data_IF_530961915348
#
_entry.id   IF_530961915348
#
_cell.length_a   1.000
_cell.length_b   1.000
_cell.length_c   1.000
_cell.angle_alpha   90.00
_cell.angle_beta   90.00
_cell.angle_gamma   90.00
#
_symmetry.space_group_name_H-M   'P 1'
#
loop_
_entity.id
_entity.type
_entity.pdbx_description
1 polymer ?
#
# COMPACT_ATOMS: atom_id res chain seq x y z
N UNK A 1 28.73 -29.90 -9.15
CA UNK A 1 28.77 -30.18 -8.13
C UNK A 1 30.71 -31.21 -8.10
N UNK A 2 30.46 -32.42 -8.97
CA UNK A 2 31.57 -33.31 -9.09
C UNK A 2 33.15 -32.39 -9.31
N UNK A 3 33.37 -31.25 -9.86
CA UNK A 3 34.19 -30.44 -10.67
C UNK A 3 34.09 -29.17 -9.26
N UNK A 4 33.90 -29.04 -8.63
CA UNK A 4 33.77 -27.94 -7.65
C UNK A 4 34.04 -28.18 -6.43
N UNK A 5 34.92 -27.39 -5.61
CA UNK A 5 35.33 -27.21 -4.22
C UNK A 5 33.89 -26.83 -3.68
N UNK A 6 33.73 -25.58 -3.66
CA UNK A 6 32.92 -25.01 -3.00
C UNK A 6 31.53 -24.28 -3.25
N UNK A 7 30.44 -24.65 -3.24
CA UNK A 7 29.28 -24.44 -3.54
C UNK A 7 28.27 -23.71 -2.96
N UNK A 8 28.08 -22.74 -3.92
CA UNK A 8 27.31 -21.43 -2.89
C UNK A 8 25.72 -21.57 -3.30
N UNK A 9 25.16 -21.72 -1.93
CA UNK A 9 23.53 -22.29 -2.06
C UNK A 9 23.06 -20.53 -2.19
N UNK A 10 22.64 -20.46 -3.54
CA UNK A 10 22.35 -18.48 -3.59
C UNK A 10 20.77 -18.63 -4.08
N UNK A 11 19.96 -19.18 -2.83
CA UNK A 11 18.32 -18.98 -2.91
C UNK A 11 17.95 -17.78 -2.08
N UNK A 12 16.69 -18.13 -2.59
CA UNK A 12 15.82 -16.42 -1.60
C UNK A 12 16.01 -16.58 -0.30
N UNK A 13 15.93 -15.17 0.23
CA UNK A 13 16.05 -15.11 1.83
C UNK A 13 14.75 -14.89 2.28
N UNK A 14 14.65 -16.34 2.37
CA UNK A 14 13.10 -16.56 3.46
C UNK A 14 13.16 -17.76 3.72
N UNK A 15 12.09 -18.88 4.24
CA UNK A 15 12.20 -20.08 4.79
C UNK A 15 12.07 -21.47 3.86
N UNK A 16 11.65 -21.30 2.83
CA UNK A 16 11.78 -21.87 1.73
C UNK A 16 12.89 -22.06 1.03
N UNK A 17 13.60 -20.81 0.62
CA UNK A 17 14.98 -20.98 0.00
C UNK A 17 16.03 -21.75 0.99
N UNK A 18 15.51 -21.44 2.59
CA UNK A 18 16.28 -21.71 3.56
C UNK A 18 16.36 -23.45 3.21
N UNK A 19 14.44 -23.67 3.15
CA UNK A 19 14.44 -25.15 2.93
C UNK A 19 15.09 -26.29 1.71
N UNK A 20 14.95 -25.60 0.74
CA UNK A 20 15.48 -25.64 -0.19
C UNK A 20 17.11 -26.04 -0.50
N UNK A 21 17.96 -24.92 0.55
CA UNK A 21 19.26 -25.22 0.22
C UNK A 21 19.98 -26.44 1.38
N UNK A 22 19.08 -26.32 2.69
CA UNK A 22 18.95 -27.84 3.51
C UNK A 22 18.68 -29.13 2.60
N UNK A 23 17.85 -29.66 1.45
CA UNK A 23 17.86 -30.42 0.60
C UNK A 23 18.51 -30.79 0.01
N UNK A 24 19.64 -29.90 -1.00
CA UNK A 24 20.00 -30.01 -1.42
C UNK A 24 21.50 -30.27 -0.99
N UNK A 25 21.93 -30.08 0.12
CA UNK A 25 22.82 -30.32 1.05
C UNK A 25 22.49 -32.02 1.24
N UNK A 26 21.41 -32.12 1.27
CA UNK A 26 20.90 -34.00 1.73
C UNK A 26 20.92 -34.50 0.46
N UNK A 27 20.75 -34.33 0.35
CA UNK A 27 20.83 -34.96 -1.41
C UNK A 27 22.31 -35.75 -2.02
N UNK A 28 23.01 -34.27 -1.51
CA UNK A 28 24.45 -34.52 -2.02
C UNK A 28 25.16 -35.38 -0.92
N UNK A 29 24.48 -35.19 0.29
CA UNK A 29 25.24 -36.18 1.39
C UNK A 29 24.77 -37.88 1.24
N UNK A 30 23.51 -38.30 0.77
CA UNK A 30 22.82 -39.45 0.47
C UNK A 30 23.67 -39.98 -0.96
N UNK A 31 23.87 -39.13 -2.18
CA UNK A 31 25.32 -39.16 -3.30
C UNK A 31 26.20 -39.46 -2.82
N UNK A 32 26.88 -39.32 -1.57
CA UNK A 32 28.59 -39.22 -1.64
C UNK A 32 29.43 -38.19 -2.13
N UNK A 33 28.36 -37.13 -2.48
CA UNK A 33 28.90 -36.13 -3.20
C UNK A 33 29.64 -34.71 -2.07
N UNK A 34 29.38 -34.92 -1.09
CA UNK A 34 29.87 -34.15 0.17
C UNK A 34 31.27 -33.91 0.54
N UNK A 35 31.63 -35.06 0.55
CA UNK A 35 33.32 -35.07 1.02
C UNK A 35 34.28 -34.43 0.26
N UNK A 36 35.10 -33.26 1.15
CA UNK A 36 35.81 -32.51 0.60
C UNK A 36 35.57 -31.29 0.25
N UNK A 37 34.21 -31.07 0.01
CA UNK A 37 33.16 -29.46 -0.56
C UNK A 37 32.67 -28.76 0.61
N UNK A 38 32.11 -27.49 0.66
CA UNK A 38 32.57 -26.50 1.02
C UNK A 38 30.73 -25.86 0.75
N UNK A 39 29.63 -25.84 1.66
CA UNK A 39 28.45 -25.60 1.30
C UNK A 39 28.45 -24.53 1.99
N UNK A 40 27.82 -23.37 1.26
CA UNK A 40 28.31 -22.02 2.06
C UNK A 40 26.98 -21.36 1.32
N UNK A 41 25.96 -20.98 2.35
CA UNK A 41 24.65 -20.33 2.23
C UNK A 41 25.10 -18.66 2.21
N UNK A 42 24.54 -18.11 0.80
CA UNK A 42 24.62 -16.46 0.02
C UNK A 42 22.63 -16.26 -0.07
N UNK A 43 23.21 -15.40 0.37
CA UNK A 43 21.76 -14.23 0.55
C UNK A 43 21.75 -13.11 0.37
N UNK A 44 20.51 -12.47 -0.89
CA UNK A 44 20.58 -11.21 -0.74
C UNK A 44 19.44 -10.32 -1.22
N UNK A 45 18.29 -9.51 -0.77
CA UNK A 45 17.84 -9.01 -1.12
C UNK A 45 16.90 -8.58 -2.62
N UNK A 46 18.55 -8.01 -3.18
CA UNK A 46 18.51 -7.52 -4.47
C UNK A 46 19.66 -8.76 -5.77
N UNK A 47 19.45 -8.58 -7.11
CA UNK A 47 19.65 -8.94 -7.75
C UNK A 47 20.47 -7.75 -7.99
N UNK A 48 21.76 -7.20 -7.34
CA UNK A 48 22.35 -5.97 -7.46
C UNK A 48 23.79 -6.44 -7.33
N UNK A 49 24.70 -5.90 -7.92
CA UNK A 49 26.24 -6.63 -8.25
C UNK A 49 27.12 -6.24 -7.09
N UNK A 50 26.46 -5.34 -6.19
CA UNK A 50 27.32 -5.04 -4.90
C UNK A 50 26.64 -5.78 -3.93
N UNK A 51 25.24 -6.02 -3.81
CA UNK A 51 24.65 -6.91 -2.70
C UNK A 51 24.79 -8.64 -3.23
N UNK A 52 25.46 -8.81 -4.64
CA UNK A 52 25.80 -10.40 -4.54
C UNK A 52 27.38 -10.41 -4.11
N UNK A 53 28.24 -9.49 -4.17
CA UNK A 53 29.68 -9.28 -4.07
C UNK A 53 30.14 -9.21 -2.78
N UNK A 54 28.93 -8.68 -1.81
CA UNK A 54 28.68 -8.74 -0.08
C UNK A 54 28.62 -9.91 0.20
N UNK A 55 27.57 -10.58 -0.14
CA UNK A 55 27.07 -12.02 -0.02
C UNK A 55 28.24 -13.25 -0.22
N UNK A 56 28.72 -13.17 -1.28
CA UNK A 56 29.82 -13.90 -1.76
C UNK A 56 31.17 -14.00 -0.77
N UNK A 57 31.28 -12.47 -0.27
CA UNK A 57 32.04 -12.56 0.31
C UNK A 57 31.85 -12.81 2.04
N UNK A 58 30.72 -12.45 2.56
CA UNK A 58 29.91 -12.95 3.97
C UNK A 58 29.07 -14.26 3.72
N UNK A 59 29.27 -15.16 3.04
CA UNK A 59 29.28 -16.04 3.56
C UNK A 59 28.22 -16.88 5.01
N UNK A 60 27.30 -17.38 5.05
CA UNK A 60 26.50 -17.92 6.38
C UNK A 60 26.69 -19.24 6.14
N UNK A 61 26.10 -20.27 7.28
CA UNK A 61 25.74 -21.73 7.48
C UNK A 61 24.33 -21.44 7.55
N UNK A 62 23.86 -22.25 6.73
CA UNK A 62 22.27 -23.20 6.76
C UNK A 62 21.69 -23.04 8.29
N UNK A 63 20.34 -21.71 8.32
CA UNK A 63 19.77 -21.90 9.28
C UNK A 63 18.87 -22.68 9.43
N UNK A 64 19.72 -23.41 10.46
CA UNK A 64 18.54 -24.86 11.07
C UNK A 64 17.28 -24.35 11.71
N UNK A 65 16.85 -23.10 12.18
CA UNK A 65 15.53 -22.70 12.48
C UNK A 65 14.48 -22.35 11.61
N UNK A 66 15.53 -21.90 10.89
CA UNK A 66 14.09 -21.25 9.69
C UNK A 66 13.78 -22.96 8.08
N UNK A 67 14.71 -23.23 8.12
CA UNK A 67 14.48 -24.93 8.21
C UNK A 67 13.69 -25.52 8.29
N UNK A 68 13.47 -25.78 10.03
CA UNK A 68 12.85 -26.60 10.73
C UNK A 68 11.31 -25.56 10.81
N UNK A 69 11.44 -24.20 11.14
CA UNK A 69 9.87 -23.56 11.05
C UNK A 69 8.72 -23.98 9.19
N UNK A 70 10.08 -24.66 8.09
CA UNK A 70 9.43 -24.37 6.99
C UNK A 70 8.81 -25.81 7.14
N UNK A 71 9.79 -27.08 7.47
CA UNK A 71 9.01 -27.92 8.36
C UNK A 71 7.97 -28.72 8.69
N UNK A 72 7.78 -27.60 10.00
CA UNK A 72 6.86 -27.93 10.59
C UNK A 72 5.57 -27.38 10.08
N UNK A 73 6.09 -26.10 8.84
CA UNK A 73 4.98 -25.48 8.22
C UNK A 73 4.01 -26.63 7.28
N UNK A 74 4.96 -27.78 6.22
CA UNK A 74 4.55 -28.50 6.09
C UNK A 74 4.02 -29.58 6.51
N UNK A 75 4.43 -29.90 7.60
CA UNK A 75 4.14 -30.82 8.24
C UNK A 75 2.29 -30.26 8.96
N UNK A 76 2.58 -29.32 9.49
CA UNK A 76 0.92 -28.92 9.40
C UNK A 76 0.12 -28.96 8.62
N UNK A 77 0.41 -28.45 7.93
CA UNK A 77 -0.81 -28.22 6.12
C UNK A 77 -0.97 -29.83 5.52
N UNK A 78 -0.29 -31.17 5.69
CA UNK A 78 -0.84 -32.32 5.77
C UNK A 78 -1.51 -32.96 6.85
N UNK A 79 -1.12 -32.13 7.88
CA UNK A 79 -1.35 -33.04 9.35
C UNK A 79 -3.05 -32.50 9.33
N UNK A 80 -3.31 -31.03 9.12
CA UNK A 80 -4.94 -30.54 8.93
C UNK A 80 -5.43 -31.32 7.64
N UNK A 81 -4.71 -31.14 6.73
CA UNK A 81 -4.96 -31.84 5.42
C UNK A 81 -5.82 -33.23 5.94
N UNK A 82 -5.03 -34.11 6.24
CA UNK A 82 -5.53 -35.80 6.23
C UNK A 82 -6.08 -35.79 7.67
N UNK A 83 -6.56 -35.16 8.97
CA UNK A 83 -6.78 -35.34 9.88
C UNK A 83 -8.30 -34.81 9.29
N UNK A 84 -8.13 -33.37 9.29
CA UNK A 84 -9.68 -32.82 9.32
C UNK A 84 -10.75 -32.64 7.67
N UNK A 85 -9.68 -32.98 6.87
CA UNK A 85 -10.73 -32.99 5.51
C UNK A 85 -11.64 -33.85 5.56
N UNK A 86 -11.06 -35.17 5.69
CA UNK A 86 -12.30 -36.02 5.93
C UNK A 86 -13.57 -36.06 6.65
N UNK A 87 -13.04 -35.20 7.80
CA UNK A 87 -14.54 -34.56 8.87
C UNK A 87 -15.30 -33.98 8.10
N UNK A 88 -14.91 -32.70 7.38
CA UNK A 88 -15.73 -31.96 5.98
C UNK A 88 -16.28 -32.48 5.42
N UNK A 89 -15.59 -33.87 4.69
CA UNK A 89 -15.96 -34.01 3.37
C UNK A 89 -17.57 -35.32 3.95
N UNK A 90 -17.67 -35.39 5.00
CA UNK A 90 -18.25 -36.25 6.22
C UNK A 90 -19.93 -35.22 6.03
N UNK A 91 -19.51 -34.13 6.24
CA UNK A 91 -20.73 -32.94 6.67
C UNK A 91 -20.82 -32.02 5.94
N UNK A 92 -20.76 -32.17 4.46
CA UNK A 92 -20.73 -31.21 3.79
C UNK A 92 -21.24 -32.11 1.89
N UNK A 93 -22.04 -31.49 1.55
CA UNK A 93 -22.84 -32.25 0.38
C UNK A 93 -21.68 -32.48 -0.91
N UNK A 94 -20.52 -31.26 -0.81
CA UNK A 94 -19.42 -31.24 -1.84
C UNK A 94 -18.29 -31.09 -0.89
N UNK A 95 -17.39 -32.06 -1.38
CA UNK A 95 -16.57 -32.74 -0.67
C UNK A 95 -15.35 -31.48 -0.76
N UNK A 96 -15.46 -30.79 0.66
CA UNK A 96 -14.60 -29.56 1.11
C UNK A 96 -13.71 -30.37 1.84
N UNK A 97 -12.45 -29.32 1.67
CA UNK A 97 -11.40 -30.04 2.35
C UNK A 97 -10.89 -28.44 3.26
N UNK A 98 -10.38 -28.94 4.39
CA UNK A 98 -9.83 -27.88 5.52
C UNK A 98 -7.96 -28.03 5.43
N UNK A 99 -7.81 -26.43 5.56
CA UNK A 99 -6.34 -26.14 5.85
C UNK A 99 -5.50 -24.95 6.85
N UNK A 100 -4.51 -24.76 6.68
CA UNK A 100 -4.19 -23.85 7.82
C UNK A 100 -4.76 -22.58 7.36
N UNK A 101 -4.24 -22.30 6.18
CA UNK A 101 -4.87 -20.97 5.10
C UNK A 101 -6.23 -20.64 4.86
N UNK A 102 -6.57 -21.56 4.41
CA UNK A 102 -7.98 -21.59 3.90
C UNK A 102 -9.18 -21.25 5.03
N UNK A 103 -8.98 -22.23 5.72
CA UNK A 103 -10.19 -21.99 7.13
C UNK A 103 -10.41 -21.27 7.98
N UNK A 104 -9.13 -20.36 8.22
CA UNK A 104 -8.73 -18.97 8.80
C UNK A 104 -9.48 -17.92 7.68
N UNK A 105 -9.12 -17.99 6.32
CA UNK A 105 -9.45 -17.10 5.34
C UNK A 105 -10.85 -17.06 5.16
N UNK A 106 -11.86 -18.62 5.52
CA UNK A 106 -13.52 -18.52 5.32
C UNK A 106 -14.12 -18.46 6.49
N UNK A 107 -13.52 -18.56 7.90
CA UNK A 107 -13.91 -17.99 8.68
C UNK A 107 -14.39 -16.34 9.06
N UNK A 108 -13.11 -15.41 8.88
CA UNK A 108 -12.98 -13.89 8.21
C UNK A 108 -14.37 -13.85 6.79
N UNK A 109 -14.42 -14.82 6.20
CA UNK A 109 -15.78 -14.19 5.05
C UNK A 109 -17.01 -14.54 5.32
N UNK A 110 -17.30 -15.59 6.71
CA UNK A 110 -18.11 -16.04 7.14
C UNK A 110 -18.84 -15.19 8.37
N UNK A 111 -17.87 -14.65 8.81
CA UNK A 111 -17.94 -13.37 10.08
C UNK A 111 -18.11 -12.41 9.30
N UNK A 112 -17.88 -11.81 8.01
CA UNK A 112 -18.15 -10.68 7.43
C UNK A 112 -19.54 -10.87 6.82
N UNK A 113 -19.80 -11.54 6.59
CA UNK A 113 -21.67 -12.63 5.94
C UNK A 113 -22.60 -11.99 6.96
N UNK A 114 -22.02 -12.89 8.39
CA UNK A 114 -22.65 -12.79 9.60
C UNK A 114 -22.94 -10.89 9.48
N UNK A 115 -22.60 -9.93 9.35
CA UNK A 115 -22.47 -8.49 9.75
C UNK A 115 -23.29 -7.85 8.60
N UNK A 116 -23.35 -8.81 7.12
CA UNK A 116 -24.05 -8.02 5.85
C UNK A 116 -25.10 -8.87 6.03
N UNK A 117 -25.79 -10.06 6.97
CA UNK A 117 -27.34 -10.29 7.24
C UNK A 117 -27.87 -9.92 8.32
N UNK A 118 -27.16 -9.23 9.42
CA UNK A 118 -27.84 -8.50 10.24
C UNK A 118 -27.90 -7.26 9.85
N UNK A 119 -26.74 -6.22 8.59
CA UNK A 119 -27.14 -5.38 8.81
C UNK A 119 -28.77 -4.90 8.25
N UNK A 120 -29.10 -3.40 8.91
CA UNK A 120 -30.25 -2.69 8.77
C UNK A 120 -29.92 -1.63 8.00
N UNK A 121 -30.23 -1.35 6.95
CA UNK A 121 -30.36 -0.46 5.66
C UNK A 121 -31.07 1.06 6.74
N UNK A 122 -30.51 2.25 6.63
CA UNK A 122 -31.26 3.15 7.23
C UNK A 122 -30.93 4.68 6.15
N UNK A 123 -32.01 5.04 5.85
CA UNK A 123 -32.96 5.83 5.35
C UNK A 123 -31.74 6.86 5.06
N UNK A 124 -31.80 7.79 4.96
CA UNK A 124 -30.98 8.76 4.91
C UNK A 124 -30.66 10.15 3.82
N UNK A 125 -31.28 11.60 4.24
CA UNK A 125 -31.18 12.14 2.98
C UNK A 125 -30.60 13.51 3.36
N UNK A 126 -29.48 13.80 2.25
CA UNK A 126 -28.97 15.36 1.87
C UNK A 126 -29.66 15.96 1.47
N UNK A 127 -29.31 17.40 1.94
CA UNK A 127 -29.82 18.58 1.72
C UNK A 127 -28.78 19.53 1.21
N UNK A 128 -28.21 19.41 -0.71
CA UNK A 128 -27.47 20.61 -0.82
C UNK A 128 -28.20 21.81 -0.85
N UNK A 129 -26.97 22.77 -0.33
CA UNK A 129 -27.63 23.86 -0.09
C UNK A 129 -26.35 24.56 -1.28
N UNK A 130 -26.99 25.19 -1.99
CA UNK A 130 -25.88 26.60 -2.66
C UNK A 130 -26.16 27.82 -2.46
N UNK A 131 -25.22 28.53 -1.75
CA UNK A 131 -25.42 29.89 -1.52
C UNK A 131 -25.27 30.82 -2.66
N UNK A 132 -25.35 32.33 -2.78
CA UNK A 132 -24.68 32.92 -3.66
C UNK A 132 -24.28 34.13 -3.00
N UNK A 133 -23.25 34.76 -3.34
CA UNK A 133 -22.70 35.67 -2.13
C UNK A 133 -23.15 37.09 -3.05
N UNK A 134 -22.99 38.50 -2.89
CA UNK A 134 -23.05 39.66 -3.61
C UNK A 134 -22.75 39.72 -5.03
N UNK A 135 -21.12 39.09 -5.59
CA UNK A 135 -20.48 38.83 -6.79
C UNK A 135 -20.67 38.11 -7.78
N UNK A 136 -22.28 37.46 -6.80
CA UNK A 136 -22.46 36.13 -7.55
C UNK A 136 -21.41 34.71 -7.65
N UNK A 137 -20.76 34.85 -6.84
CA UNK A 137 -19.56 33.07 -6.54
C UNK A 137 -21.06 32.55 -5.61
N UNK A 138 -20.90 31.05 -6.52
CA UNK A 138 -22.03 30.34 -5.92
C UNK A 138 -21.10 29.03 -4.64
N UNK A 139 -21.53 28.66 -3.34
CA UNK A 139 -20.85 28.14 -2.14
C UNK A 139 -21.85 26.82 -1.93
N UNK A 140 -21.05 25.62 -2.38
CA UNK A 140 -21.56 24.39 -1.55
C UNK A 140 -21.55 24.60 -0.24
N UNK A 141 -22.59 24.53 0.84
CA UNK A 141 -23.01 24.48 2.31
C UNK A 141 -23.53 23.13 2.58
N UNK A 142 -23.10 22.75 3.75
CA UNK A 142 -23.64 21.79 4.38
C UNK A 142 -24.50 21.99 6.05
N UNK A 143 -25.22 21.53 6.13
CA UNK A 143 -25.76 21.81 7.70
C UNK A 143 -25.07 21.37 8.75
N UNK A 144 -24.66 22.41 9.66
CA UNK A 144 -23.91 22.01 10.96
C UNK A 144 -25.05 21.66 12.04
N UNK A 145 -25.67 22.37 12.33
CA UNK A 145 -27.06 23.01 13.27
C UNK A 145 -28.00 23.37 13.31
N UNK A 146 -28.90 23.22 13.75
CA UNK A 146 -30.60 24.00 13.75
C UNK A 146 -31.18 24.10 14.92
N UNK A 147 -30.60 26.17 15.61
CA UNK A 147 -30.42 26.10 16.77
C UNK A 147 -29.24 24.95 17.50
N UNK A 148 -29.79 24.87 18.43
CA UNK A 148 -28.86 23.66 19.70
C UNK A 148 -28.68 22.08 19.05
N UNK A 149 -29.35 21.99 18.24
CA UNK A 149 -29.44 20.55 17.61
C UNK A 149 -28.49 20.55 16.28
N UNK A 150 -27.54 19.55 16.49
CA UNK A 150 -26.56 18.98 15.57
C UNK A 150 -27.24 18.07 14.76
N UNK A 151 -26.44 18.58 13.02
CA UNK A 151 -26.64 17.36 12.04
C UNK A 151 -25.78 16.30 12.43
N UNK A 152 -25.83 15.25 12.46
CA UNK A 152 -25.69 13.98 11.78
C UNK A 152 -25.87 13.26 10.36
N UNK A 153 -25.55 12.35 9.94
CA UNK A 153 -25.83 11.53 8.54
C UNK A 153 -27.57 11.40 8.46
N UNK A 154 -27.21 10.41 9.83
CA UNK A 154 -29.05 9.96 9.83
C UNK A 154 -30.02 11.24 10.49
N UNK A 155 -29.95 12.63 11.00
CA UNK A 155 -30.68 13.33 11.45
C UNK A 155 -31.75 13.71 10.32
N UNK A 156 -31.19 13.67 8.99
CA UNK A 156 -32.34 13.52 7.75
C UNK A 156 -32.96 12.22 7.78
N UNK A 157 -33.89 11.84 8.23
CA UNK A 157 -33.88 10.13 7.91
C UNK A 157 -35.32 9.66 6.81
N UNK A 158 -35.88 10.30 6.87
CA UNK A 158 -37.11 10.44 5.43
C UNK A 158 -37.39 12.13 4.56
N UNK A 159 -38.10 11.82 3.55
CA UNK A 159 -38.09 12.46 2.84
C UNK A 159 -39.62 13.95 3.29
N UNK A 160 -39.76 13.86 3.97
CA UNK A 160 -40.73 14.68 4.80
C UNK A 160 -40.12 15.77 5.57
N UNK A 161 -38.90 15.16 6.24
CA UNK A 161 -38.23 16.21 7.18
C UNK A 161 -36.89 17.10 5.92
N UNK A 162 -36.72 16.02 4.59
CA UNK A 162 -36.08 16.80 3.83
C UNK A 162 -36.65 18.20 3.45
N UNK A 163 -37.75 18.17 3.01
CA UNK A 163 -38.62 19.15 2.12
C UNK A 163 -38.57 19.99 2.65
N UNK A 164 -39.38 19.91 4.25
CA UNK A 164 -39.30 21.02 5.60
C UNK A 164 -38.40 21.33 5.65
N UNK A 165 -37.16 20.89 5.97
CA UNK A 165 -35.88 21.59 5.85
C UNK A 165 -35.40 22.54 4.93
N UNK A 166 -35.80 22.38 3.52
CA UNK A 166 -35.63 22.66 2.64
C UNK A 166 -36.37 24.15 2.10
N UNK A 167 -37.33 24.13 2.58
CA UNK A 167 -38.14 25.33 2.70
C UNK A 167 -38.13 26.03 3.94
N UNK A 168 -37.75 25.57 5.14
CA UNK A 168 -37.33 26.73 5.90
C UNK A 168 -35.78 27.32 5.87
N UNK A 169 -35.09 27.06 5.01
CA UNK A 169 -33.42 27.47 4.70
C UNK A 169 -34.08 28.41 3.68
N UNK A 170 -34.68 28.09 2.79
CA UNK A 170 -34.97 29.05 1.81
C UNK A 170 -35.77 30.67 2.22
N UNK A 171 -36.12 30.32 3.55
CA UNK A 171 -36.98 31.66 4.03
C UNK A 171 -35.75 32.23 4.74
N UNK A 172 -34.28 31.78 4.76
CA UNK A 172 -33.50 32.27 6.36
C UNK A 172 -32.41 33.20 5.22
N UNK A 173 -32.25 34.26 6.39
CA UNK A 173 -31.12 35.05 5.14
C UNK A 173 -29.57 34.69 6.19
N UNK A 174 -29.10 34.84 5.28
CA UNK A 174 -27.44 34.16 5.93
C UNK A 174 -26.08 34.82 5.78
N UNK A 175 -25.81 35.05 7.23
CA UNK A 175 -24.57 35.93 7.16
C UNK A 175 -22.83 35.16 7.32
N UNK A 176 -21.99 35.18 7.37
CA UNK A 176 -20.69 34.81 7.40
C UNK A 176 -20.26 35.32 8.84
N UNK A 177 -20.25 34.14 9.49
CA UNK A 177 -20.58 34.13 11.06
C UNK A 177 -18.78 33.94 11.20
N UNK A 178 -17.77 32.83 10.48
CA UNK A 178 -16.63 32.99 11.08
C UNK A 178 -15.53 32.47 9.93
N UNK A 179 -14.71 32.63 9.54
CA UNK A 179 -13.64 31.91 8.69
C UNK A 179 -12.38 31.27 9.27
N UNK A 180 -12.28 30.26 9.19
CA UNK A 180 -10.85 29.32 9.49
C UNK A 180 -10.18 28.68 8.18
N UNK A 181 -8.98 29.66 8.09
CA UNK A 181 -8.06 28.74 7.21
C UNK A 181 -6.64 28.10 8.30
N UNK A 182 -6.52 27.30 7.68
CA UNK A 182 -5.26 26.02 7.99
C UNK A 182 -4.57 26.09 6.92
N UNK A 183 -3.15 25.43 7.34
CA UNK A 183 -1.99 24.77 6.44
C UNK A 183 -2.48 22.87 6.29
N UNK A 184 -2.86 22.38 5.87
CA UNK A 184 -2.81 20.79 6.05
C UNK A 184 -2.02 20.22 5.33
N UNK A 185 -0.62 19.32 6.26
CA UNK A 185 0.13 18.91 5.11
C UNK A 185 -0.59 17.43 5.08
N UNK A 186 0.39 16.75 4.21
CA UNK A 186 -0.35 15.13 4.03
C UNK A 186 0.76 14.33 3.98
N UNK A 187 1.55 13.44 4.32
CA UNK A 187 2.70 12.98 4.58
C UNK A 187 2.94 11.74 3.31
N UNK A 188 4.19 11.16 2.98
CA UNK A 188 3.94 10.33 1.65
C UNK A 188 3.89 9.16 2.30
N UNK A 189 3.40 8.40 1.92
CA UNK A 189 3.33 6.44 2.39
C UNK A 189 4.80 6.08 1.98
N UNK A 190 4.84 4.90 2.55
CA UNK A 190 6.02 4.27 2.82
C UNK A 190 6.05 3.12 1.59
N UNK A 191 7.38 3.10 0.99
CA UNK A 191 7.73 1.75 -0.13
C UNK A 191 6.87 1.12 0.21
N UNK A 192 6.58 0.28 -0.66
CA UNK A 192 6.07 -1.32 -0.67
C UNK A 192 6.33 -2.28 0.33
N UNK A 193 5.19 -2.85 0.90
CA UNK A 193 5.73 -4.20 0.95
C UNK A 193 4.70 -4.82 -0.26
N UNK A 194 4.82 -7.08 -0.01
CA UNK A 194 4.13 -6.98 -0.77
C UNK A 194 2.60 -6.55 -0.51
N UNK A 195 2.07 -7.18 0.88
CA UNK A 195 0.82 -6.63 0.65
C UNK A 195 0.12 -5.30 0.27
N UNK A 196 0.84 -4.21 1.07
CA UNK A 196 0.64 -2.95 0.03
C UNK A 196 1.03 -3.07 -1.23
N UNK A 197 1.82 -3.70 -2.11
CA UNK A 197 1.99 -3.42 -3.46
C UNK A 197 0.65 -4.14 -4.30
N UNK A 198 0.16 -5.58 -3.58
CA UNK A 198 -1.13 -6.66 -3.91
C UNK A 198 -2.33 -4.53 -3.98
N UNK A 199 -2.63 -4.24 -2.42
CA UNK A 199 -3.42 -3.51 -3.02
C UNK A 199 -3.90 -2.59 -3.70
N UNK A 200 -2.82 -1.61 -3.57
CA UNK A 200 -2.59 -0.52 -4.88
C UNK A 200 -2.39 -0.87 -6.56
N UNK A 201 -1.91 -2.66 -6.94
CA UNK A 201 -2.48 -3.00 -8.04
C UNK A 201 -3.73 -3.00 -8.50
N UNK A 202 -4.11 -4.01 -7.49
CA UNK A 202 -5.70 -3.63 -7.73
C UNK A 202 -6.54 -2.27 -7.56
N UNK A 203 -6.45 -1.07 -6.80
CA UNK A 203 -7.06 -0.12 -7.01
C UNK A 203 -6.62 0.78 -7.99
N UNK A 204 -5.38 0.05 -8.56
CA UNK A 204 -5.00 1.42 -9.81
C UNK A 204 -4.53 1.15 -10.72
N UNK A 205 -4.44 -0.45 -11.07
CA UNK A 205 -4.49 -1.19 -12.14
C UNK A 205 -4.99 -2.52 -12.41
N UNK A 206 -6.11 -2.71 -11.63
CA UNK A 206 -7.22 -3.42 -11.73
C UNK A 206 -6.96 -5.02 -11.32
N UNK A 207 -5.27 -5.26 -11.40
CA UNK A 207 -5.12 -6.12 -11.17
C UNK A 207 -5.53 -7.25 -10.14
N UNK A 208 -5.56 -8.49 -10.70
CA UNK A 208 -5.95 -9.86 -9.16
C UNK A 208 -4.52 -9.90 -8.49
N UNK A 209 -4.31 -10.18 -7.45
CA UNK A 209 -3.51 -10.51 -6.32
C UNK A 209 -2.01 -11.45 -7.32
N UNK A 210 -3.22 -12.79 -7.80
CA UNK A 210 -2.62 -13.69 -8.45
C UNK A 210 -1.75 -12.84 -9.93
N UNK A 211 -2.03 -11.92 -10.68
CA UNK A 211 -1.53 -11.55 -11.83
C UNK A 211 -0.30 -10.77 -11.00
N UNK A 212 -0.70 -10.01 -10.44
CA UNK A 212 0.53 -8.97 -9.82
C UNK A 212 1.63 -9.60 -9.09
N UNK A 213 1.43 -10.96 -8.74
CA UNK A 213 2.41 -11.62 -8.29
C UNK A 213 3.10 -12.49 -9.23
N UNK A 214 2.62 -12.65 -10.30
CA UNK A 214 3.31 -13.22 -11.26
C UNK A 214 4.07 -12.27 -11.81
N UNK A 215 3.21 -10.89 -12.18
CA UNK A 215 4.22 -9.80 -13.45
C UNK A 215 5.67 -9.63 -12.14
N UNK A 216 5.05 -9.47 -10.93
CA UNK A 216 6.52 -9.27 -9.63
C UNK A 216 7.66 -9.99 -9.55
N UNK A 217 7.25 -11.38 -9.85
CA UNK A 217 8.01 -12.37 -9.96
C UNK A 217 9.12 -12.29 -11.38
N UNK A 218 8.69 -12.07 -12.45
CA UNK A 218 9.12 -11.97 -13.45
C UNK A 218 9.94 -10.90 -13.50
N UNK A 219 9.32 -9.07 -13.08
CA UNK A 219 10.83 -8.43 -12.80
C UNK A 219 11.79 -8.07 -11.42
N UNK A 220 11.14 -9.53 -11.02
CA UNK A 220 12.47 -10.02 -9.85
C UNK A 220 13.36 -10.51 -10.30
N UNK A 221 13.06 -11.67 -11.50
CA UNK A 221 14.06 -13.22 -11.45
C UNK A 221 14.74 -12.60 -13.21
N UNK A 222 14.05 -11.14 -13.96
CA UNK A 222 15.05 -10.34 -14.51
C UNK A 222 14.28 -10.20 -16.30
N UNK A 223 14.22 -9.60 -16.88
CA UNK A 223 13.25 -9.51 -18.00
C UNK A 223 14.69 -8.92 -19.28
N UNK A 224 14.32 -9.58 -20.09
CA UNK A 224 15.63 -9.81 -21.07
C UNK A 224 17.03 -9.10 -20.64
N UNK A 225 17.42 -8.49 -21.67
CA UNK A 225 18.58 -7.51 -21.43
C UNK A 225 18.78 -6.82 -19.94
N UNK A 226 17.94 -6.70 -19.80
CA UNK A 226 17.20 -5.55 -18.54
C UNK A 226 17.61 -6.24 -16.94
N UNK A 227 17.69 -7.84 -16.95
CA UNK A 227 18.18 -8.17 -15.68
C UNK A 227 16.87 -7.90 -14.60
N UNK A 228 16.78 -7.92 -13.60
CA UNK A 228 16.35 -7.70 -12.31
C UNK A 228 15.98 -6.56 -12.14
N UNK A 229 14.64 -6.06 -11.91
CA UNK A 229 14.41 -5.04 -12.29
C UNK A 229 13.61 -4.11 -10.64
N UNK A 230 13.55 -5.23 -9.92
CA UNK A 230 12.44 -4.75 -8.75
C UNK A 230 13.59 -6.07 -7.33
N UNK A 231 13.68 -5.79 -6.21
CA UNK A 231 13.63 -6.06 -4.51
C UNK A 231 13.21 -7.66 -4.70
N UNK A 232 13.32 -8.10 -4.12
CA UNK A 232 12.35 -9.19 -3.52
C UNK A 232 11.26 -8.82 -3.13
N UNK A 233 9.96 -9.34 -4.24
CA UNK A 233 8.40 -9.10 -4.02
C UNK A 233 8.04 -9.14 -3.14
N UNK A 234 8.37 -10.69 -2.53
CA UNK A 234 7.96 -11.52 -1.35
C UNK A 234 7.96 -10.66 0.07
N UNK A 235 8.50 -9.98 0.32
CA UNK A 235 8.98 -9.03 1.51
C UNK A 235 7.61 -8.32 2.18
N UNK A 236 7.79 -8.60 3.92
CA UNK A 236 6.46 -7.80 4.64
C UNK A 236 7.17 -6.39 5.24
N UNK A 237 8.79 -6.00 4.84
CA UNK A 237 9.22 -4.54 5.38
C UNK A 237 8.70 -3.60 4.28
N UNK A 238 8.94 -2.70 4.80
CA UNK A 238 8.85 -1.11 4.08
C UNK A 238 9.87 -0.41 4.54
N UNK A 239 11.58 -0.81 4.31
CA UNK A 239 12.28 -0.18 4.82
C UNK A 239 13.29 -0.39 3.68
N UNK A 240 13.76 0.89 3.13
CA UNK A 240 14.93 0.57 2.30
C UNK A 240 16.47 0.76 3.17
N UNK A 241 17.25 0.64 2.22
CA UNK A 241 18.82 0.54 2.64
C UNK A 241 18.99 1.96 3.17
N UNK A 242 19.91 2.14 3.87
CA UNK A 242 20.10 3.86 4.41
C UNK A 242 20.98 4.20 2.43
N UNK A 243 21.92 3.19 2.32
CA UNK A 243 22.84 3.91 1.03
C UNK A 243 21.76 4.38 -0.74
N UNK A 244 20.62 3.31 -0.20
CA UNK A 244 19.71 3.50 -1.39
C UNK A 244 19.00 5.20 -1.31
N UNK A 245 18.66 5.14 -0.07
CA UNK A 245 18.03 6.34 0.31
C UNK A 245 18.77 7.47 0.03
N UNK A 246 19.96 7.38 -0.25
CA UNK A 246 20.96 8.38 -0.19
C UNK A 246 21.06 8.76 -1.15
N UNK A 247 20.92 7.80 -2.40
CA UNK A 247 21.06 7.84 -4.10
C UNK A 247 19.67 8.29 -4.10
N UNK A 248 18.92 7.77 -3.73
CA UNK A 248 17.73 8.42 -4.27
C UNK A 248 16.97 9.69 -3.79
N UNK A 249 17.69 10.11 -2.53
CA UNK A 249 17.54 11.73 -2.37
C UNK A 249 18.21 12.48 -3.49
N UNK A 250 19.71 12.17 -3.65
CA UNK A 250 20.39 12.66 -5.00
C UNK A 250 19.54 13.02 -6.02
N UNK A 251 18.76 11.70 -6.31
CA UNK A 251 18.12 11.87 -7.70
C UNK A 251 16.96 12.94 -7.68
N UNK A 252 16.30 12.71 -6.23
CA UNK A 252 14.93 13.84 -6.28
C UNK A 252 15.70 15.53 -6.19
N UNK A 253 16.24 15.90 -4.98
CA UNK A 253 16.88 16.72 -5.89
C UNK A 253 17.12 17.04 -6.76
N UNK A 254 18.07 16.08 -7.62
CA UNK A 254 18.19 17.20 -9.51
C UNK A 254 17.29 16.79 -9.98
N UNK A 255 15.67 15.96 -9.99
CA UNK A 255 15.33 16.33 -11.34
C UNK A 255 13.81 17.16 -10.63
N UNK A 256 13.86 17.15 -9.22
CA UNK A 256 12.63 18.12 -8.67
C UNK A 256 13.13 19.24 -8.10
N UNK A 257 14.36 19.52 -7.63
CA UNK A 257 14.88 20.25 -6.90
C UNK A 257 14.58 19.93 -5.66
N UNK A 258 15.21 20.81 -4.66
CA UNK A 258 15.29 21.10 -3.30
C UNK A 258 14.06 21.39 -2.05
N UNK A 259 13.14 22.01 -2.89
CA UNK A 259 11.97 21.43 -2.15
C UNK A 259 11.31 20.94 -2.19
N UNK A 260 11.64 19.73 -3.49
CA UNK A 260 10.65 18.45 -2.79
C UNK A 260 11.51 17.59 -1.82
N UNK A 261 12.87 17.60 -1.39
CA UNK A 261 13.50 17.11 -0.93
C UNK A 261 13.41 17.50 0.85
N UNK A 262 13.05 16.75 1.87
CA UNK A 262 12.92 16.91 3.55
C UNK A 262 14.64 17.01 3.28
N UNK A 263 14.53 17.85 4.58
CA UNK A 263 15.77 17.74 4.95
C UNK A 263 16.13 16.80 5.83
N UNK A 264 15.56 15.62 6.35
CA UNK A 264 15.92 14.78 7.05
C UNK A 264 15.28 13.23 5.91
N UNK A 265 16.17 12.43 5.92
CA UNK A 265 15.33 11.03 5.00
C UNK A 265 14.45 10.41 6.24
N UNK A 266 12.95 9.93 5.46
CA UNK A 266 11.94 9.56 6.14
C UNK A 266 12.03 8.62 6.25
N UNK A 267 11.36 8.21 7.45
CA UNK A 267 11.21 6.58 7.94
C UNK A 267 10.33 6.22 8.50
N UNK A 268 9.99 4.78 8.12
CA UNK A 268 8.53 4.77 8.33
C UNK A 268 8.40 3.18 9.51
N UNK A 269 7.66 3.90 10.30
CA UNK A 269 7.59 2.31 11.36
C UNK A 269 7.09 0.77 10.42
N UNK A 270 7.74 -0.15 11.05
CA UNK A 270 7.24 -1.23 10.65
C UNK A 270 5.85 -1.35 11.13
N UNK A 271 4.96 -2.05 10.34
CA UNK A 271 3.97 -2.68 10.63
C UNK A 271 3.46 -3.59 11.55
N UNK A 272 4.50 -4.10 11.13
CA UNK A 272 4.59 -6.22 11.77
C UNK A 272 5.45 -6.15 12.86
N UNK A 273 5.35 -6.99 13.52
CA UNK A 273 6.55 -7.26 15.00
C UNK A 273 7.38 -8.87 14.26
N UNK A 274 6.72 -9.18 12.93
CA UNK A 274 7.07 -10.52 12.22
C UNK A 274 7.97 -10.15 11.14
N UNK A 275 8.32 -9.09 11.02
CA UNK A 275 9.10 -8.78 9.74
C UNK A 275 10.39 -10.00 9.72
N UNK A 276 10.47 -10.36 8.70
CA UNK A 276 11.63 -11.32 8.58
C UNK A 276 12.46 -10.60 8.74
N UNK A 277 13.65 -10.29 9.43
CA UNK A 277 15.09 -9.23 8.85
C UNK A 277 15.72 -9.75 8.00
N UNK A 278 16.63 -8.37 7.28
CA UNK A 278 16.58 -8.75 6.32
C UNK A 278 16.46 -8.29 5.32
N UNK A 279 14.60 -8.44 4.90
CA UNK A 279 14.18 -8.49 4.19
C UNK A 279 13.82 -6.40 3.65
N UNK A 280 14.26 -5.68 2.46
CA UNK A 280 14.18 -4.76 1.91
C UNK A 280 12.82 -4.37 1.95
N UNK A 281 12.07 -3.39 1.01
CA UNK A 281 10.74 -3.05 0.36
C UNK A 281 11.23 -3.51 -0.77
N UNK A 282 9.78 -3.50 -1.38
CA UNK A 282 9.41 -3.62 -3.01
C UNK A 282 9.89 -2.16 -3.61
N UNK A 283 11.28 -2.21 -4.11
CA UNK A 283 11.84 -1.19 -4.92
C UNK A 283 12.64 -1.58 -6.30
N UNK A 284 12.72 -0.60 -6.85
CA UNK A 284 13.96 -0.45 -8.51
C UNK A 284 15.06 -1.73 -7.76
N UNK A 285 15.74 -2.03 -8.49
CA UNK A 285 17.27 -2.32 -8.10
C UNK A 285 18.00 -0.97 -9.09
N UNK A 286 17.50 -0.30 -9.72
CA UNK A 286 18.47 0.73 -9.87
C UNK A 286 17.60 1.59 -9.86
N UNK A 287 17.48 2.73 -9.10
CA UNK A 287 16.86 4.21 -8.92
C UNK A 287 16.81 4.80 -10.57
N UNK A 288 18.01 5.32 -11.05
CA UNK A 288 18.05 5.86 -12.05
C UNK A 288 17.58 5.38 -13.32
N UNK A 289 16.72 4.03 -13.37
CA UNK A 289 16.25 3.82 -14.47
C UNK A 289 14.52 3.66 -14.78
N UNK A 290 14.53 4.95 -15.33
CA UNK A 290 13.07 5.84 -15.22
C UNK A 290 12.10 4.31 -16.38
N UNK A 291 10.79 4.18 -15.65
CA UNK A 291 10.00 3.46 -16.70
C UNK A 291 9.48 3.84 -18.05
N UNK A 292 10.16 4.99 -18.44
CA UNK A 292 9.77 5.34 -19.78
C UNK A 292 10.91 5.32 -20.35
N UNK A 293 11.76 4.76 -19.86
CA UNK A 293 13.43 4.63 -20.91
C UNK A 293 13.73 2.86 -21.34
N UNK A 294 12.67 1.95 -20.50
CA UNK A 294 12.53 0.59 -20.88
C UNK A 294 11.35 0.39 -21.22
N UNK A 295 10.05 1.35 -21.26
CA UNK A 295 9.24 1.22 -22.07
C UNK A 295 9.04 -0.47 -23.00
N UNK A 296 9.45 0.08 -24.25
CA UNK A 296 9.76 -1.09 -25.37
C UNK A 296 10.49 -2.36 -24.88
N UNK A 297 10.86 -2.64 -23.95
CA UNK A 297 11.49 -3.87 -23.60
C UNK A 297 10.51 -4.27 -22.31
N UNK A 298 9.61 -3.92 -22.08
CA UNK A 298 8.71 -4.49 -21.44
C UNK A 298 7.29 -4.18 -22.05
N UNK A 299 6.32 -6.07 -21.44
CA UNK A 299 5.34 -5.99 -22.08
C UNK A 299 4.17 -4.47 -20.74
N UNK A 300 3.24 -4.09 -21.40
CA UNK A 300 2.08 -3.31 -20.48
C UNK A 300 1.60 -3.80 -19.51
N UNK A 301 1.64 -4.95 -18.86
CA UNK A 301 1.71 -5.32 -17.50
C UNK A 301 2.87 -5.15 -17.03
N UNK A 302 3.97 -5.73 -17.07
CA UNK A 302 4.78 -5.41 -16.37
C UNK A 302 5.42 -3.82 -16.40
N UNK A 303 5.39 -2.95 -17.57
CA UNK A 303 5.51 -1.52 -17.52
C UNK A 303 4.66 -1.06 -16.27
N UNK A 304 3.09 -0.91 -15.92
CA UNK A 304 2.20 -0.48 -15.34
C UNK A 304 2.92 -0.72 -14.01
N UNK A 305 3.35 -2.26 -13.58
CA UNK A 305 3.52 -2.93 -12.45
C UNK A 305 5.01 -1.87 -11.92
N UNK A 306 5.89 -1.67 -12.87
CA UNK A 306 7.19 -1.30 -12.59
C UNK A 306 7.15 -0.09 -12.42
N UNK A 307 5.88 0.84 -13.35
CA UNK A 307 6.37 2.35 -13.28
C UNK A 307 5.77 2.58 -11.62
N UNK A 308 4.11 2.17 -11.62
CA UNK A 308 3.88 1.65 -9.84
C UNK A 308 4.81 1.72 -8.54
N UNK A 309 5.28 0.69 -8.61
CA UNK A 309 6.63 0.84 -7.64
C UNK A 309 7.80 1.52 -7.65
N UNK A 310 8.43 2.18 -9.11
CA UNK A 310 8.98 3.33 -9.35
C UNK A 310 8.60 4.53 -8.78
N UNK A 311 7.43 4.82 -8.94
CA UNK A 311 7.23 5.95 -8.80
C UNK A 311 6.30 5.99 -6.86
N UNK A 312 5.91 5.09 -6.29
CA UNK A 312 5.85 4.90 -4.85
C UNK A 312 7.00 5.04 -4.65
N UNK A 313 8.29 4.33 -5.00
CA UNK A 313 10.03 4.65 -4.24
C UNK A 313 9.62 6.03 -3.97
N UNK A 314 9.98 6.75 -5.19
CA UNK A 314 10.30 8.27 -5.35
C UNK A 314 9.82 8.83 -4.23
N UNK A 315 8.13 8.75 -4.31
CA UNK A 315 7.12 9.54 -3.51
C UNK A 315 7.64 9.39 -1.98
N UNK A 316 8.15 8.10 -1.71
CA UNK A 316 8.39 7.89 -0.48
C UNK A 316 9.58 8.87 0.25
N UNK A 317 10.29 9.33 -0.55
CA UNK A 317 11.22 9.99 -0.09
C UNK A 317 10.75 11.77 -0.42
N UNK A 318 10.21 12.09 -0.20
CA UNK A 318 9.89 13.53 -1.11
C UNK A 318 9.25 13.84 -0.33
N UNK A 319 8.86 15.33 -0.24
CA UNK A 319 8.61 16.52 0.80
C UNK A 319 7.03 16.32 0.94
N UNK A 320 6.09 16.48 2.07
CA UNK A 320 5.14 16.74 2.07
C UNK A 320 3.93 17.29 1.38
N UNK A 321 3.25 16.98 0.68
CA UNK A 321 2.04 17.85 -0.08
C UNK A 321 1.74 18.49 1.14
N UNK A 322 1.38 19.99 0.87
CA UNK A 322 0.45 21.16 1.34
C UNK A 322 -0.39 21.51 0.85
N UNK A 323 -1.82 21.79 1.43
CA UNK A 323 -3.04 22.36 0.94
C UNK A 323 -3.29 23.37 2.20
N UNK A 324 -3.74 24.17 1.75
CA UNK A 324 -4.93 25.51 2.57
C UNK A 324 -6.07 24.88 2.02
N UNK A 325 -6.61 24.73 3.58
CA UNK A 325 -8.09 24.25 3.96
C UNK A 325 -8.88 25.46 4.35
N UNK A 326 -9.89 25.76 3.68
CA UNK A 326 -10.48 27.05 4.27
C UNK A 326 -12.22 26.28 4.07
N UNK A 327 -12.47 27.08 5.61
CA UNK A 327 -13.88 26.71 6.15
C UNK A 327 -14.45 27.75 6.49
N UNK A 328 -15.63 28.02 5.64
CA UNK A 328 -16.35 29.31 6.01
C UNK A 328 -17.64 28.31 7.29
N UNK A 329 -17.90 29.15 8.29
CA UNK A 329 -19.10 29.03 9.12
C UNK A 329 -20.13 30.17 8.43
N UNK A 330 -21.03 29.89 8.27
CA UNK A 330 -22.49 30.75 7.52
C UNK A 330 -23.24 30.52 8.51
N UNK A 331 -24.25 31.53 9.43
CA UNK A 331 -25.12 31.50 10.30
C UNK A 331 -26.23 32.09 9.20
N UNK A 332 -27.86 31.82 10.37
CA UNK A 332 -28.72 32.67 10.34
C UNK A 332 -29.16 32.41 11.75
N UNK A 333 -30.24 32.88 11.71
CA UNK A 333 -31.24 33.13 12.70
C UNK A 333 -31.07 31.44 13.63
N UNK A 334 -31.76 30.60 13.21
CA UNK A 334 -32.00 29.01 13.35
C UNK A 334 -30.62 27.85 12.65
N UNK A 335 -30.55 28.65 11.66
CA UNK A 335 -29.07 27.46 10.85
C UNK A 335 -27.64 28.16 11.19
N UNK A 336 -27.06 27.16 10.87
CA UNK A 336 -25.46 26.90 11.06
C UNK A 336 -25.03 25.84 9.47
N UNK A 337 -24.31 26.79 8.69
CA UNK A 337 -23.82 25.71 7.82
C UNK A 337 -22.29 26.16 7.68
N UNK A 338 -21.48 25.23 7.22
CA UNK A 338 -20.24 25.13 6.86
C UNK A 338 -20.38 24.76 5.20
N UNK A 339 -19.05 25.48 4.84
CA UNK A 339 -18.60 25.19 3.57
C UNK A 339 -17.11 25.17 3.47
N UNK A 340 -16.87 23.70 2.81
CA UNK A 340 -15.02 23.79 3.19
C UNK A 340 -14.79 23.31 1.94
N UNK A 341 -13.43 24.04 1.21
CA UNK A 341 -12.42 24.06 0.53
C UNK A 341 -11.04 24.08 0.53
N UNK A 342 -10.65 23.31 -0.62
CA UNK A 342 -8.95 22.80 -0.76
C UNK A 342 -8.64 23.57 -1.57
N UNK A 343 -7.19 24.46 -1.53
CA UNK A 343 -6.18 24.98 -2.30
C UNK A 343 -5.06 24.30 -2.15
N UNK A 344 -4.37 23.28 -3.26
CA UNK A 344 -2.88 23.21 -2.82
C UNK A 344 -2.05 24.02 -3.41
N UNK A 345 -1.07 24.44 -2.29
CA UNK A 345 -0.31 25.48 -2.24
C UNK A 345 1.11 24.69 -2.74
N UNK A 346 1.29 23.24 -2.56
CA UNK A 346 2.91 22.65 -3.00
C UNK A 346 1.76 20.97 -3.05
N UNK A 347 2.59 20.76 -4.15
CA UNK A 347 2.08 19.11 -4.66
C UNK A 347 3.15 17.96 -3.44
N UNK A 348 4.34 18.38 -3.22
CA UNK A 348 5.01 17.80 -3.13
C UNK A 348 5.32 16.39 -3.87
N UNK A 349 5.04 15.03 -2.48
CA UNK A 349 5.35 13.96 -3.56
C UNK A 349 3.83 13.62 -4.25
N UNK A 350 2.94 14.12 -4.75
CA UNK A 350 1.76 13.99 -5.63
C UNK A 350 2.19 14.42 -6.87
N UNK A 351 3.18 15.35 -6.72
CA UNK A 351 3.68 15.01 -8.51
C UNK A 351 4.10 14.25 -8.84
N UNK A 352 5.15 13.11 -8.32
CA UNK A 352 5.35 11.85 -8.44
C UNK A 352 3.98 10.90 -8.55
N UNK A 353 3.33 10.94 -7.30
CA UNK A 353 2.91 9.78 -6.78
C UNK A 353 1.33 10.05 -6.64
N UNK A 354 0.07 10.17 -7.33
CA UNK A 354 -1.17 10.29 -6.70
C UNK A 354 -2.31 9.39 -5.78
N UNK A 355 -2.63 9.51 -5.07
CA UNK A 355 -3.51 7.99 -4.37
C UNK A 355 -5.02 8.05 -4.86
N UNK A 356 -5.75 9.28 -4.86
CA UNK A 356 -7.09 8.91 -5.60
C UNK A 356 -7.17 10.38 -6.48
N UNK A 357 -7.97 9.86 -7.76
CA UNK A 357 -8.38 11.14 -8.35
C UNK A 357 -9.12 12.05 -7.99
N UNK A 358 -9.97 11.39 -6.68
CA UNK A 358 -11.05 11.94 -5.72
C UNK A 358 -10.19 13.65 -4.81
N UNK A 359 -9.03 13.07 -4.45
CA UNK A 359 -8.19 14.82 -4.07
C UNK A 359 -8.28 15.51 -4.74
N UNK A 360 -8.13 15.17 -6.35
CA UNK A 360 -8.42 16.86 -7.00
C UNK A 360 -10.10 17.79 -7.50
N UNK A 361 -11.22 16.87 -6.21
CA UNK A 361 -12.10 17.55 -6.79
C UNK A 361 -12.81 18.71 -5.44
N UNK A 362 -11.78 18.61 -4.61
CA UNK A 362 -11.99 19.69 -3.60
C UNK A 362 -12.70 20.95 -4.30
N UNK A 363 -13.66 21.70 -3.37
CA UNK A 363 -13.96 22.75 -3.84
C UNK A 363 -13.04 23.84 -3.66
N UNK A 364 -12.92 25.00 -4.66
CA UNK A 364 -12.67 25.87 -4.04
C UNK A 364 -13.39 27.07 -4.05
N UNK A 365 -12.90 27.73 -2.71
CA UNK A 365 -14.34 28.64 -2.08
C UNK A 365 -13.22 29.84 -2.62
N UNK A 366 -14.40 30.71 -3.32
CA UNK A 366 -14.11 32.16 -3.50
C UNK A 366 -13.58 32.79 -2.12
N UNK A 367 -12.91 33.94 -2.18
CA UNK A 367 -12.69 34.99 -0.90
C UNK A 367 -13.96 35.53 -0.56
N UNK A 368 -14.29 35.34 0.58
CA UNK A 368 -15.39 36.19 1.21
C UNK A 368 -14.87 37.01 1.99
N UNK A 369 -15.36 38.40 2.25
CA UNK A 369 -15.21 39.64 2.79
C UNK A 369 -16.24 39.12 4.21
N UNK A 370 -15.73 39.19 5.59
CA UNK A 370 -16.59 39.96 6.21
C UNK A 370 -17.26 41.24 6.67
N UNK A 371 -18.19 41.67 6.14
CA UNK A 371 -18.80 42.60 6.63
C UNK A 371 -18.97 43.24 7.94
#
# INVERSE_FOLDING_TARGET
>A
IKDSDEIYLALDPDREGELIAWHLVEICREKKLIDGKKFKRIEFPAVRKEDILSAINNPREINQNLVNAAITRRFLDRFFGYKISPITKRRTIFGSSAGRVQSPALKILCEKEKEIDVFVSKEFWDVNIELTDNRKHKIECTIVSQGQKKFDKFTINNEKKAKALQEAIKKENFSLNSLNKREKKRNPYSPFSNSLLLQDASSKLGFSPKLTNSIAQELKDGVGSLGALITYHRSDSNKMKSSEIEKLRKIINSEFGSSFLPDKPVSYKERSKFVQQGHEAVTPTELERKPSDIKTELNENQYKLYDLIWKRTFASQMSPSVSLETTYYIKSENFLLKASGSIEKFSGFKKVYNYSEKDNEAQTLPELQSN
#
